data_IF_056948073851
#
_entry.id   IF_056948073851
#
_cell.length_a   1.000
_cell.length_b   1.000
_cell.length_c   1.000
_cell.angle_alpha   90.00
_cell.angle_beta   90.00
_cell.angle_gamma   90.00
#
_symmetry.space_group_name_H-M   'P 1'
#
loop_
_entity.id
_entity.type
_entity.pdbx_description
1 polymer ?
#
# COMPACT_ATOMS: atom_id res chain seq x y z
N UNK A 1 -19.89 -12.43 -3.02
CA UNK A 1 -20.17 -10.86 -3.55
C UNK A 1 -19.41 -10.44 -4.16
N UNK A 2 -18.06 -9.58 -4.27
CA UNK A 2 -18.15 -9.16 -5.61
C UNK A 2 -18.24 -10.05 -6.93
N UNK A 3 -17.75 -11.15 -6.69
CA UNK A 3 -18.43 -12.27 -8.39
C UNK A 3 -19.69 -11.91 -8.02
N UNK A 4 -20.66 -11.73 -7.78
CA UNK A 4 -22.43 -11.53 -7.95
C UNK A 4 -22.30 -10.04 -8.32
N UNK A 5 -21.61 -8.83 -7.59
CA UNK A 5 -21.88 -7.27 -7.99
C UNK A 5 -21.53 -7.69 -9.58
N UNK A 6 -19.91 -8.34 -9.95
CA UNK A 6 -19.98 -8.37 -11.21
C UNK A 6 -20.50 -8.22 -12.39
N UNK A 7 -21.39 -10.18 -11.84
CA UNK A 7 -22.42 -10.47 -12.49
C UNK A 7 -23.87 -9.82 -12.76
N UNK A 8 -23.79 -8.91 -11.74
CA UNK A 8 -24.85 -7.04 -12.20
C UNK A 8 -24.28 -6.47 -13.03
N UNK A 9 -23.56 -6.82 -13.84
CA UNK A 9 -23.38 -5.60 -14.28
C UNK A 9 -22.16 -4.30 -14.26
N UNK A 10 -21.70 -4.52 -12.81
CA UNK A 10 -20.44 -3.46 -12.51
C UNK A 10 -19.40 -4.10 -12.79
N UNK A 11 -18.64 -3.14 -13.48
CA UNK A 11 -17.55 -3.79 -13.91
C UNK A 11 -16.22 -3.51 -12.74
N UNK A 12 -15.51 -5.02 -13.38
CA UNK A 12 -14.48 -5.34 -11.90
C UNK A 12 -13.46 -3.94 -11.81
N UNK A 13 -13.70 -3.36 -13.19
CA UNK A 13 -12.32 -1.75 -12.95
C UNK A 13 -12.98 -1.08 -11.96
N UNK A 14 -14.26 -1.10 -11.28
CA UNK A 14 -14.86 0.08 -10.53
C UNK A 14 -14.50 -0.41 -9.06
N UNK A 15 -13.89 -1.30 -8.52
CA UNK A 15 -13.59 -2.14 -7.44
C UNK A 15 -12.17 -1.69 -7.19
N UNK A 16 -11.86 -0.89 -6.05
CA UNK A 16 -10.67 -0.63 -4.92
C UNK A 16 -11.08 -1.28 -3.69
N UNK A 17 -11.01 -2.46 -3.25
CA UNK A 17 -10.77 -2.99 -1.64
C UNK A 17 -9.47 -2.75 -0.59
N UNK A 18 -9.88 -2.46 -0.16
CA UNK A 18 -8.89 -2.07 1.30
C UNK A 18 -9.14 -2.84 2.46
N UNK A 19 -8.24 -2.87 2.95
CA UNK A 19 -7.98 -4.46 3.81
C UNK A 19 -6.62 -4.05 5.24
N UNK A 20 -7.03 -4.37 5.92
CA UNK A 20 -6.04 -3.88 7.37
C UNK A 20 -5.55 -5.32 7.31
N UNK A 21 -4.22 -5.86 8.13
CA UNK A 21 -4.27 -6.58 8.88
C UNK A 21 -4.38 -8.06 8.00
N UNK A 22 -5.64 -9.41 8.48
CA UNK A 22 -5.41 -10.36 8.28
C UNK A 22 -6.57 -9.87 7.15
N UNK A 23 -7.40 -8.80 7.06
CA UNK A 23 -8.05 -8.68 6.01
C UNK A 23 -7.34 -8.34 4.61
N UNK A 24 -6.01 -7.55 4.43
CA UNK A 24 -4.86 -7.29 3.51
C UNK A 24 -4.94 -8.97 2.61
N UNK A 25 -4.83 -10.10 3.54
CA UNK A 25 -4.51 -10.87 3.42
C UNK A 25 -5.83 -11.62 2.39
N UNK A 26 -6.80 -11.84 3.38
CA UNK A 26 -8.43 -12.42 2.98
C UNK A 26 -8.41 -11.62 1.69
N UNK A 27 -8.19 -10.34 1.19
CA UNK A 27 -8.34 -9.51 -0.30
C UNK A 27 -7.20 -10.09 -1.32
N UNK A 28 -6.15 -10.57 -0.90
CA UNK A 28 -4.90 -11.59 -1.83
C UNK A 28 -5.87 -12.51 -1.88
N UNK A 29 -6.49 -13.83 -1.18
CA UNK A 29 -7.28 -14.67 -1.26
C UNK A 29 -8.58 -14.18 -2.22
N UNK A 30 -9.07 -13.15 -2.09
CA UNK A 30 -10.76 -13.01 -2.58
C UNK A 30 -9.99 -12.61 -4.06
N UNK A 31 -8.72 -11.54 -4.68
CA UNK A 31 -8.50 -11.60 -5.55
C UNK A 31 -8.40 -12.48 -6.71
N UNK A 32 -7.60 -13.21 -5.98
CA UNK A 32 -6.90 -15.06 -6.86
C UNK A 32 -8.60 -15.67 -7.04
N UNK A 33 -9.23 -15.97 -6.08
CA UNK A 33 -10.39 -16.71 -5.98
C UNK A 33 -11.23 -15.99 -7.53
N UNK A 34 -11.33 -14.66 -7.07
CA UNK A 34 -12.11 -13.84 -8.24
C UNK A 34 -11.64 -13.81 -9.76
N UNK A 35 -10.43 -14.08 -9.80
CA UNK A 35 -9.61 -14.22 -11.06
C UNK A 35 -9.63 -15.35 -11.74
N UNK A 36 -9.56 -16.51 -10.91
CA UNK A 36 -10.18 -18.29 -11.37
C UNK A 36 -11.56 -18.42 -11.75
N UNK A 37 -12.69 -17.55 -11.24
CA UNK A 37 -13.75 -17.60 -11.39
C UNK A 37 -14.07 -16.86 -12.52
N UNK A 38 -13.51 -15.51 -12.52
CA UNK A 38 -14.43 -14.62 -13.63
C UNK A 38 -13.14 -14.39 -14.89
N UNK A 39 -11.82 -14.95 -15.13
CA UNK A 39 -11.30 -14.48 -15.91
C UNK A 39 -10.76 -13.48 -15.98
N UNK A 40 -11.17 -12.45 -15.19
CA UNK A 40 -10.97 -10.71 -14.60
C UNK A 40 -10.74 -10.48 -13.97
N UNK A 41 -9.67 -9.47 -13.18
CA UNK A 41 -8.80 -8.65 -12.56
C UNK A 41 -9.96 -7.06 -12.15
N UNK A 42 -9.58 -7.11 -10.64
CA UNK A 42 -10.27 -6.37 -9.96
C UNK A 42 -9.24 -4.95 -10.31
N UNK A 43 -10.00 -3.55 -10.33
CA UNK A 43 -8.90 -2.74 -10.76
C UNK A 43 -7.98 -2.10 -9.55
N UNK A 44 -8.00 -2.38 -8.61
CA UNK A 44 -7.27 -2.06 -7.41
C UNK A 44 -7.13 -2.46 -5.98
N UNK A 45 -6.09 -3.25 -5.28
CA UNK A 45 -6.19 -3.54 -4.00
C UNK A 45 -5.08 -3.00 -3.09
N UNK A 46 -5.38 -2.69 -1.67
CA UNK A 46 -4.26 -1.95 -0.73
C UNK A 46 -4.55 -2.84 -0.01
N UNK A 47 -3.42 -3.11 0.44
CA UNK A 47 -3.35 -3.80 2.24
C UNK A 47 -2.14 -2.84 2.96
N UNK A 48 -3.36 -2.85 4.14
CA UNK A 48 -2.69 -1.59 5.49
C UNK A 48 -2.14 -2.70 5.84
N UNK A 49 -0.76 -2.62 6.16
CA UNK A 49 -0.55 -3.08 7.37
C UNK A 49 -0.49 -5.40 6.85
N UNK A 50 -0.36 -5.79 5.78
CA UNK A 50 -0.74 -7.35 6.29
C UNK A 50 -0.27 -7.85 7.49
N UNK A 51 -1.13 -8.51 7.65
CA UNK A 51 -0.62 -9.55 8.95
C UNK A 51 0.77 -10.48 8.86
N UNK A 52 2.03 -10.84 9.23
CA UNK A 52 2.90 -11.46 9.18
C UNK A 52 2.65 -12.70 10.04
N UNK A 53 1.91 -12.88 11.13
CA UNK A 53 1.67 -14.43 11.80
C UNK A 53 0.74 -15.11 10.82
N UNK A 54 1.16 -16.41 10.44
CA UNK A 54 0.83 -17.32 9.32
C UNK A 54 1.39 -16.97 8.30
N UNK A 55 1.34 -16.15 7.82
CA UNK A 55 1.38 -15.63 6.14
C UNK A 55 2.96 -15.41 6.00
N UNK A 56 3.74 -15.02 6.65
CA UNK A 56 5.24 -14.71 6.07
C UNK A 56 6.02 -15.53 5.63
N UNK A 57 6.29 -16.60 5.77
CA UNK A 57 6.41 -17.84 5.80
C UNK A 57 5.62 -18.95 5.23
N UNK A 58 4.50 -18.53 4.28
CA UNK A 58 3.57 -19.28 3.71
C UNK A 58 4.08 -19.16 2.14
N UNK A 59 3.18 -19.91 1.52
CA UNK A 59 3.72 -19.62 -0.17
C UNK A 59 3.21 -18.34 -0.58
N UNK A 60 3.76 -17.96 -1.08
CA UNK A 60 2.93 -16.03 -1.62
C UNK A 60 1.63 -16.04 -2.35
N UNK A 61 1.43 -17.57 -3.05
CA UNK A 61 0.12 -17.30 -3.44
C UNK A 61 -1.21 -17.57 -2.32
N UNK A 62 -0.82 -17.61 -0.99
CA UNK A 62 -1.36 -17.69 -0.05
C UNK A 62 -1.49 -16.46 0.90
N UNK A 63 -0.06 -15.28 0.22
CA UNK A 63 -0.22 -13.89 1.22
C UNK A 63 -1.24 -13.33 -0.43
N UNK A 64 -1.93 -11.90 0.20
CA UNK A 64 -1.13 -10.74 -0.55
C UNK A 64 -0.57 -10.54 -1.36
N UNK A 65 -0.55 -10.70 -2.88
CA UNK A 65 0.70 -10.12 -3.75
C UNK A 65 0.06 -9.48 -5.10
N UNK A 66 1.20 -8.91 -5.75
CA UNK A 66 0.81 -8.35 -6.79
C UNK A 66 0.91 -9.72 -7.92
N UNK A 67 -0.72 -8.87 -8.78
CA UNK A 67 -1.10 -9.47 -9.83
C UNK A 67 -2.58 -10.52 -9.32
N UNK A 68 -3.02 -10.21 -8.12
CA UNK A 68 -4.04 -10.74 -7.60
C UNK A 68 -5.72 -9.69 -8.07
N UNK A 69 -4.98 -8.36 -7.87
CA UNK A 69 -5.77 -7.38 -9.17
C UNK A 69 -5.04 -6.78 -10.33
N UNK A 70 -5.13 -5.75 -10.63
CA UNK A 70 -4.21 -5.08 -12.35
C UNK A 70 -3.42 -4.17 -10.90
N UNK A 71 -3.50 -3.47 -9.76
CA UNK A 71 -2.43 -2.40 -9.12
C UNK A 71 -2.81 -3.07 -7.66
N UNK A 72 -1.83 -3.68 -7.25
CA UNK A 72 -1.63 -3.98 -5.97
C UNK A 72 -0.97 -3.14 -4.96
N UNK A 73 -1.25 -2.03 -3.95
CA UNK A 73 -0.12 -1.53 -3.26
C UNK A 73 -0.28 -2.50 -2.16
N UNK A 74 1.15 -2.07 -1.16
CA UNK A 74 1.11 -2.25 0.39
C UNK A 74 1.50 -0.94 1.35
N UNK A 75 1.10 -1.42 2.16
CA UNK A 75 1.64 -0.38 3.14
C UNK A 75 2.21 -0.51 5.21
N UNK A 76 3.36 -0.79 5.29
CA UNK A 76 3.91 -0.62 6.40
C UNK A 76 4.02 -0.30 7.13
N UNK A 77 3.37 -0.56 8.54
CA UNK A 77 3.90 0.38 9.70
C UNK A 77 3.64 -0.46 10.95
N UNK A 78 3.90 -2.09 11.06
CA UNK A 78 3.90 -2.39 11.91
C UNK A 78 5.28 -4.28 11.34
N UNK A 79 6.11 -3.79 10.30
CA UNK A 79 6.96 -4.57 9.80
C UNK A 79 7.92 -5.63 10.85
N UNK A 80 7.79 -6.43 10.54
CA UNK A 80 8.56 -7.70 11.94
C UNK A 80 7.72 -8.25 13.20
N UNK A 81 6.90 -7.17 13.14
CA UNK A 81 5.90 -8.00 14.33
C UNK A 81 4.64 -8.21 13.90
N UNK A 82 3.59 -7.62 14.27
CA UNK A 82 1.93 -7.83 13.37
C UNK A 82 1.83 -8.00 12.10
N UNK A 83 2.96 -6.72 11.21
CA UNK A 83 3.20 -6.47 9.93
C UNK A 83 3.90 -7.38 9.37
N UNK A 84 3.66 -8.18 8.02
CA UNK A 84 4.75 -8.47 7.21
C UNK A 84 5.84 -7.34 6.72
N UNK A 85 7.13 -8.36 6.81
CA UNK A 85 8.29 -7.65 6.53
C UNK A 85 8.58 -7.89 4.68
N UNK A 86 7.61 -8.90 4.09
CA UNK A 86 7.72 -9.51 2.52
C UNK A 86 7.59 -8.01 1.97
N UNK A 87 7.73 -7.83 0.54
CA UNK A 87 7.91 -6.77 -0.25
C UNK A 87 6.81 -7.79 -1.24
N UNK A 88 5.51 -7.24 -1.57
CA UNK A 88 3.96 -7.89 -1.85
C UNK A 88 3.30 -7.28 -2.84
N UNK A 89 3.65 -6.46 -2.88
CA UNK A 89 3.20 -5.47 -3.91
C UNK A 89 3.41 -5.18 -5.30
N UNK A 90 2.86 -4.35 -6.18
CA UNK A 90 3.17 -3.69 -7.28
C UNK A 90 4.26 -2.35 -6.78
N UNK A 91 3.55 -2.25 -5.74
CA UNK A 91 4.45 -0.96 -4.85
C UNK A 91 4.35 -1.30 -3.12
N UNK A 92 5.17 -0.78 -2.67
CA UNK A 92 5.38 -1.26 -1.07
C UNK A 92 5.76 -0.08 -0.56
N UNK A 93 4.60 0.85 0.12
CA UNK A 93 5.19 2.06 1.10
C UNK A 93 5.67 1.63 2.86
N UNK A 94 6.58 2.09 2.73
CA UNK A 94 7.45 1.93 4.61
C UNK A 94 6.98 3.19 4.68
N UNK A 95 6.22 3.01 6.37
CA UNK A 95 6.31 4.51 6.58
C UNK A 95 7.46 4.26 7.91
N UNK A 96 7.80 5.20 8.20
CA UNK A 96 8.90 5.81 9.24
C UNK A 96 10.19 5.41 8.84
N UNK A 97 10.51 4.37 9.83
CA UNK A 97 11.93 2.98 10.34
C UNK A 97 11.19 1.99 9.42
N UNK A 98 11.28 2.01 8.01
CA UNK A 98 11.49 0.80 7.15
C UNK A 98 10.13 0.29 7.76
N UNK A 99 8.94 0.94 8.57
CA UNK A 99 7.28 0.33 8.31
C UNK A 99 7.70 -0.29 9.91
N UNK A 100 9.03 -0.68 10.67
CA UNK A 100 9.13 -1.22 11.41
C UNK A 100 7.91 -0.50 12.75
N UNK A 101 8.10 0.74 12.88
CA UNK A 101 7.69 1.53 14.13
C UNK A 101 7.82 3.03 13.61
N UNK A 102 6.96 3.78 14.52
CA UNK A 102 5.60 4.85 14.00
C UNK A 102 6.06 5.75 15.11
N UNK A 103 6.31 7.16 15.20
CA UNK A 103 5.93 8.18 15.89
C UNK A 103 5.13 7.67 17.41
N UNK A 104 5.20 8.14 18.27
CA UNK A 104 4.10 8.10 19.83
C UNK A 104 3.76 6.50 20.44
N UNK A 105 3.95 5.79 19.13
CA UNK A 105 3.55 4.65 19.98
C UNK A 105 4.57 3.85 20.61
N UNK A 106 5.35 4.22 21.23
CA UNK A 106 6.10 3.67 22.48
C UNK A 106 7.42 3.08 21.95
N UNK A 107 8.43 2.79 22.69
CA UNK A 107 9.46 1.90 22.82
C UNK A 107 9.12 0.50 22.79
N UNK A 108 10.24 -0.53 22.30
CA UNK A 108 9.70 -1.58 22.26
C UNK A 108 10.62 -2.46 23.73
N UNK A 109 9.58 -3.05 23.89
CA UNK A 109 10.20 -3.98 25.38
C UNK A 109 11.65 -4.51 25.23
N UNK A 110 12.01 -4.89 23.93
CA UNK A 110 13.07 -5.04 23.51
C UNK A 110 13.71 -4.54 22.33
N UNK A 111 14.29 -3.60 22.25
CA UNK A 111 14.99 -2.67 21.31
C UNK A 111 15.12 -3.69 20.00
N UNK A 112 13.89 -3.79 19.43
CA UNK A 112 14.27 -4.66 17.93
C UNK A 112 14.15 -6.35 18.29
N UNK A 113 13.58 -6.70 19.38
CA UNK A 113 14.02 -8.06 19.10
C UNK A 113 12.08 -8.36 19.68
N UNK A 114 11.77 -7.49 20.38
CA UNK A 114 10.27 -7.42 21.46
C UNK A 114 9.63 -6.61 21.61
N UNK A 115 8.41 -6.30 20.56
CA UNK A 115 7.57 -5.06 21.11
C UNK A 115 6.76 -5.31 21.48
N UNK A 116 6.30 -4.50 23.04
CA UNK A 116 5.25 -4.64 23.88
C UNK A 116 3.69 -4.90 23.44
N UNK A 117 2.98 -5.61 23.12
CA UNK A 117 1.81 -5.73 22.25
C UNK A 117 0.86 -5.10 22.47
N UNK A 118 1.02 -3.86 23.21
CA UNK A 118 1.05 -2.67 22.96
C UNK A 118 1.11 -1.42 22.10
N UNK A 119 2.34 -1.47 21.89
CA UNK A 119 3.23 -0.81 21.05
C UNK A 119 2.96 -1.80 19.26
N UNK A 120 2.99 -2.75 19.50
CA UNK A 120 2.88 -3.54 18.14
C UNK A 120 1.19 -3.01 17.90
N UNK A 121 0.19 -3.30 18.58
CA UNK A 121 -1.32 -2.22 18.33
C UNK A 121 -0.93 -1.32 17.24
N UNK A 122 -0.31 -0.29 18.76
CA UNK A 122 -0.27 1.14 17.88
C UNK A 122 0.18 1.46 16.40
N UNK A 123 1.18 0.65 16.29
CA UNK A 123 1.91 1.33 15.25
C UNK A 123 1.38 -0.08 13.97
N UNK A 124 1.04 -1.02 14.23
CA UNK A 124 0.04 -1.63 13.08
C UNK A 124 -1.17 -0.75 12.72
N UNK A 125 -1.90 -0.18 13.85
CA UNK A 125 -3.19 0.72 13.29
C UNK A 125 -2.61 2.27 13.00
N UNK A 126 -1.19 2.26 12.82
CA UNK A 126 -0.94 3.77 12.18
C UNK A 126 -1.20 3.42 11.06
N UNK A 127 -1.00 2.45 9.70
CA UNK A 127 -1.62 2.15 8.57
C UNK A 127 -2.88 2.92 8.40
N UNK A 128 -3.48 2.64 9.43
CA UNK A 128 -5.04 2.33 8.92
C UNK A 128 -5.29 4.25 9.23
N UNK A 129 -4.56 4.77 10.23
CA UNK A 129 -4.76 6.48 10.30
C UNK A 129 -3.73 7.31 9.38
N UNK A 130 -2.98 6.63 9.23
CA UNK A 130 -2.20 7.19 7.80
C UNK A 130 -3.05 7.31 6.34
N UNK A 131 -3.48 6.57 5.91
CA UNK A 131 -4.59 6.02 5.00
C UNK A 131 -5.66 6.88 4.91
N UNK A 132 -6.13 7.12 6.17
CA UNK A 132 -7.38 7.61 5.61
C UNK A 132 -7.39 9.45 5.97
N UNK A 133 -6.55 9.95 6.68
CA UNK A 133 -5.61 11.06 6.54
C UNK A 133 -5.76 11.44 4.95
N UNK A 134 -5.05 10.46 4.47
CA UNK A 134 -4.74 10.96 2.56
C UNK A 134 -5.82 11.27 2.18
N UNK A 135 -7.24 11.21 2.71
CA UNK A 135 -8.61 10.53 2.17
C UNK A 135 -8.63 12.36 1.94
N UNK A 136 -8.32 13.49 2.48
CA UNK A 136 -8.55 14.98 2.92
C UNK A 136 -7.53 15.43 2.35
N UNK A 137 -6.43 14.96 2.68
CA UNK A 137 -4.83 15.31 2.70
C UNK A 137 -3.79 14.86 1.63
N UNK A 138 -4.43 14.35 0.13
CA UNK A 138 -3.87 14.17 -0.84
C UNK A 138 -2.68 14.08 -1.01
N UNK A 139 -1.57 14.90 -0.41
CA UNK A 139 -0.14 15.67 -0.52
C UNK A 139 0.57 15.44 0.46
N UNK A 140 -0.13 14.91 1.54
CA UNK A 140 0.60 14.74 3.08
C UNK A 140 1.86 13.60 3.20
N UNK A 141 2.03 12.79 1.87
CA UNK A 141 2.63 11.47 2.37
C UNK A 141 3.27 11.30 1.14
N UNK A 142 4.88 12.54 0.57
CA UNK A 142 5.34 12.12 -0.71
C UNK A 142 6.07 11.31 -0.33
N UNK A 143 6.03 9.66 -1.16
CA UNK A 143 6.93 8.94 -1.28
C UNK A 143 7.92 8.68 -2.39
N UNK A 144 9.31 8.25 -1.77
CA UNK A 144 11.04 8.29 -2.92
C UNK A 144 10.73 6.65 -2.91
N UNK A 145 10.90 6.04 -3.91
CA UNK A 145 11.35 4.81 -4.57
C UNK A 145 12.74 4.90 -3.87
N UNK A 146 13.07 3.77 -3.28
CA UNK A 146 14.16 3.54 -2.74
C UNK A 146 14.63 2.34 -2.52
N UNK A 147 15.85 1.45 -3.23
CA UNK A 147 16.58 0.02 -2.60
C UNK A 147 15.97 -0.25 -1.17
N UNK A 148 16.78 0.69 -0.26
CA UNK A 148 16.23 0.19 0.96
C UNK A 148 16.67 1.81 1.88
N UNK A 149 16.20 1.84 3.30
CA UNK A 149 15.90 2.59 3.88
C UNK A 149 17.03 3.04 4.53
N UNK A 150 18.08 2.73 4.12
CA UNK A 150 19.44 3.51 4.91
C UNK A 150 19.82 4.60 3.50
N UNK A 151 19.44 3.72 2.39
CA UNK A 151 19.98 5.02 1.44
C UNK A 151 19.10 6.46 1.44
N UNK A 152 17.80 6.03 1.63
CA UNK A 152 16.52 7.25 1.79
C UNK A 152 17.19 7.68 3.16
N UNK A 153 17.55 7.46 4.18
CA UNK A 153 17.71 8.10 5.47
C UNK A 153 19.08 9.11 4.62
N UNK A 154 20.30 8.48 3.95
CA UNK A 154 21.37 9.20 3.39
C UNK A 154 21.33 10.17 2.56
N UNK A 155 19.92 10.43 1.95
CA UNK A 155 19.60 11.26 0.86
C UNK A 155 20.21 10.80 -0.44
N UNK A 156 20.62 9.55 -0.99
CA UNK A 156 21.11 8.80 -2.06
C UNK A 156 20.14 8.42 -3.23
N UNK A 157 18.79 8.13 -2.94
CA UNK A 157 17.67 8.35 -3.91
C UNK A 157 16.53 9.69 -3.74
N UNK A 158 17.01 10.52 -3.50
CA UNK A 158 16.53 11.94 -3.24
C UNK A 158 16.00 12.11 -5.28
N UNK A 159 16.74 11.98 -6.20
CA UNK A 159 16.58 11.99 -7.51
C UNK A 159 15.63 10.91 -7.94
N UNK A 160 14.94 9.85 -7.37
CA UNK A 160 14.52 8.21 -7.76
C UNK A 160 13.39 9.09 -7.90
N UNK A 161 12.23 8.52 -8.54
CA UNK A 161 11.39 8.46 -8.70
C UNK A 161 10.21 8.57 -7.71
N UNK A 162 9.40 9.66 -7.48
CA UNK A 162 8.30 9.98 -6.22
C UNK A 162 6.67 10.03 -6.97
N UNK A 163 6.27 9.33 -6.02
CA UNK A 163 4.84 9.43 -6.08
C UNK A 163 4.10 9.95 -4.76
N UNK A 164 2.93 9.62 -4.28
CA UNK A 164 2.37 10.17 -2.87
C UNK A 164 1.43 8.78 -2.76
N UNK A 165 1.80 8.37 -1.52
CA UNK A 165 1.57 7.20 -0.58
C UNK A 165 -0.84 8.18 -0.04
N UNK A 166 -0.95 6.70 -0.04
CA UNK A 166 -2.61 6.98 0.20
C UNK A 166 -3.89 6.99 -1.10
N UNK A 167 -5.04 7.10 -0.68
CA UNK A 167 -5.95 6.81 -1.41
C UNK A 167 -5.74 7.32 -2.52
N UNK A 168 -5.24 8.72 -2.78
CA UNK A 168 -5.54 9.32 -4.37
C UNK A 168 -4.41 8.33 -4.96
N UNK A 169 -3.29 7.69 -4.25
CA UNK A 169 -2.53 7.35 -5.28
C UNK A 169 -2.65 6.94 -6.62
N UNK A 170 -2.24 7.81 -7.62
CA UNK A 170 -2.34 7.47 -9.12
C UNK A 170 -2.29 5.50 -9.85
N UNK A 171 -1.36 5.35 -8.95
CA UNK A 171 -0.76 4.01 -9.33
C UNK A 171 0.56 4.11 -10.59
N UNK A 172 0.72 2.81 -11.51
CA UNK A 172 1.76 3.23 -11.84
C UNK A 172 1.58 3.92 -13.33
N UNK A 173 1.14 5.29 -13.38
CA UNK A 173 1.22 6.23 -14.43
C UNK A 173 1.48 7.74 -14.12
N UNK A 174 2.92 7.84 -14.19
CA UNK A 174 3.35 9.20 -13.24
C UNK A 174 3.77 10.24 -14.15
N UNK A 175 3.56 10.23 -15.41
CA UNK A 175 3.50 11.53 -15.95
C UNK A 175 2.53 12.85 -15.58
N UNK A 176 1.69 12.70 -14.60
CA UNK A 176 0.60 14.12 -14.52
C UNK A 176 0.75 14.40 -13.38
N UNK A 177 1.22 14.07 -11.97
CA UNK A 177 1.78 14.83 -10.83
C UNK A 177 2.60 15.48 -10.43
N UNK A 178 3.66 15.28 -11.42
CA UNK A 178 5.37 15.68 -11.05
C UNK A 178 5.35 17.56 -10.85
N UNK A 179 4.23 18.32 -10.93
CA UNK A 179 4.12 19.58 -10.68
C UNK A 179 5.01 20.46 -9.66
N UNK A 180 4.51 20.01 -8.49
CA UNK A 180 4.85 20.71 -7.11
C UNK A 180 4.91 19.28 -5.92
N UNK A 181 5.93 19.01 -5.54
CA UNK A 181 6.51 18.20 -4.41
C UNK A 181 7.17 18.56 -3.39
N UNK A 182 7.02 18.87 -2.42
CA UNK A 182 7.75 18.95 -1.23
C UNK A 182 8.09 17.66 -0.51
N UNK A 183 9.42 17.43 -0.15
CA UNK A 183 9.88 16.42 0.45
C UNK A 183 8.74 16.00 1.69
N UNK A 184 8.70 14.35 2.07
CA UNK A 184 8.50 13.80 3.48
C UNK A 184 8.33 12.42 3.47
N UNK A 185 8.73 11.83 4.55
CA UNK A 185 9.32 10.54 5.52
C UNK A 185 8.61 9.22 4.88
N UNK A 186 8.05 8.82 3.44
CA UNK A 186 7.73 7.70 3.12
C UNK A 186 8.72 6.96 2.40
N UNK A 187 8.93 6.09 2.71
CA UNK A 187 10.06 5.24 1.50
C UNK A 187 8.91 4.24 0.54
N UNK A 188 9.56 4.06 -0.92
CA UNK A 188 8.77 2.83 -1.71
C UNK A 188 9.43 1.86 -1.57
N UNK A 189 9.20 0.86 -2.05
CA UNK A 189 10.26 -0.12 -3.15
C UNK A 189 9.34 -0.92 -4.13
N UNK A 190 9.52 -1.01 -5.16
CA UNK A 190 8.97 -1.91 -6.33
C UNK A 190 9.45 -3.06 -6.57
N UNK A 191 8.90 -4.36 -6.66
CA UNK A 191 9.24 -5.47 -7.20
C UNK A 191 9.92 -5.70 -8.93
N UNK A 192 11.28 -6.41 -9.09
CA UNK A 192 11.37 -6.41 -10.00
C UNK A 192 11.39 -7.18 -11.40
N UNK A 193 9.55 -6.68 -11.88
CA UNK A 193 9.10 -7.31 -12.96
C UNK A 193 10.01 -6.43 -13.71
N UNK A 194 10.43 -6.96 -14.80
CA UNK A 194 10.44 -5.74 -16.18
C UNK A 194 9.45 -5.16 -16.24
N UNK A 195 9.66 -3.58 -16.61
CA UNK A 195 8.70 -2.59 -17.05
C UNK A 195 7.65 -3.20 -16.83
N UNK A 196 6.14 -2.89 -16.99
CA UNK A 196 5.14 -2.77 -17.31
C UNK A 196 5.01 -3.18 -18.48
N UNK A 197 4.89 -4.21 -19.60
CA UNK A 197 4.76 -3.93 -21.41
C UNK A 197 3.81 -3.05 -21.53
N UNK A 198 2.99 -2.38 -20.52
CA UNK A 198 1.86 -1.37 -21.20
C UNK A 198 2.31 -0.49 -20.14
N UNK A 199 2.43 0.68 -20.00
CA UNK A 199 1.83 2.09 -19.59
C UNK A 199 0.58 1.45 -18.47
N UNK A 200 0.83 1.73 -16.83
CA UNK A 200 -0.37 1.30 -16.36
C UNK A 200 -1.43 2.50 -16.70
N UNK A 201 -2.96 1.88 -17.50
CA UNK A 201 -3.50 2.86 -17.71
C UNK A 201 -4.07 3.60 -16.35
N UNK A 202 -4.22 4.49 -16.72
CA UNK A 202 -4.78 5.47 -15.55
C UNK A 202 -6.36 4.79 -15.16
N UNK A 203 -5.50 4.04 -13.72
CA UNK A 203 -6.75 3.13 -12.98
C UNK A 203 -8.16 4.06 -13.30
N UNK A 204 -8.94 2.95 -13.84
CA UNK A 204 -10.31 3.98 -14.11
C UNK A 204 -11.40 4.70 -12.95
N UNK A 205 -10.65 4.16 -11.79
CA UNK A 205 -10.83 4.53 -11.00
C UNK A 205 -10.63 5.84 -10.71
N UNK A 206 -11.94 6.81 -11.59
CA UNK A 206 -12.06 8.42 -11.49
C UNK A 206 -12.24 8.68 -10.26
N UNK A 207 -11.66 8.80 -9.30
CA UNK A 207 -11.62 9.56 -7.90
C UNK A 207 -12.05 10.90 -8.23
N UNK A 208 -13.01 11.72 -7.99
CA UNK A 208 -12.74 13.04 -8.26
C UNK A 208 -12.30 13.71 -6.94
N UNK A 209 -11.22 14.20 -7.49
CA UNK A 209 -10.19 14.92 -6.38
C UNK A 209 -11.00 16.46 -6.00
N UNK A 210 -11.46 16.81 -6.71
CA UNK A 210 -12.26 18.45 -6.32
C UNK A 210 -12.89 18.20 -5.28
N UNK A 211 -13.48 17.19 -4.99
CA UNK A 211 -14.30 17.40 -3.73
C UNK A 211 -13.30 17.12 -2.39
N UNK A 212 -12.06 16.81 -2.29
CA UNK A 212 -11.15 16.89 -1.09
C UNK A 212 -10.20 17.93 -1.20
N UNK A 213 -10.63 18.69 -1.95
CA UNK A 213 -9.93 20.31 -2.12
C UNK A 213 -11.07 21.53 -1.18
N UNK A 214 -12.63 21.24 -1.61
CA UNK A 214 -13.23 22.44 -1.14
C UNK A 214 -13.29 22.06 0.66
N UNK A 215 -12.36 21.76 1.43
CA UNK A 215 -12.54 21.86 2.56
C UNK A 215 -11.55 22.75 3.15
N UNK A 216 -10.72 23.44 1.83
CA UNK A 216 -9.90 24.32 2.41
C UNK A 216 -10.45 26.03 2.32
N UNK A 217 -11.22 26.20 3.95
CA UNK A 217 -12.05 27.64 3.84
C UNK A 217 -11.90 27.59 5.57
#
# INVERSE_FOLDING_TARGET
MVTTITQNGVSPKNFHCIGHSLGAQMLGQMGDHFFKNTGQKLARITGLDPAGPCFSNSLIEEQIRSGVADYVEIYHCNAGALGTTSVLGDVDFFANKRGSSQPDCGTPLIPGILQSSMAAKCNHRTCLSLYLETITHPDWFPATACDSYKQYKKGTCSLNDKTVAGFWNPGCGWESLMKNVTLGNVTMSHRTRERPARPCVSLPLNYDRSAARSTRN
#
